data_IF_371445578205
#
_entry.id   IF_371445578205
#
_cell.length_a   1.000
_cell.length_b   1.000
_cell.length_c   1.000
_cell.angle_alpha   90.00
_cell.angle_beta   90.00
_cell.angle_gamma   90.00
#
_symmetry.space_group_name_H-M   'P 1'
#
loop_
_entity.id
_entity.type
_entity.pdbx_description
1 polymer ?
#
# COMPACT_ATOMS: atom_id res chain seq x y z
N UNK A 1 -16.62 -11.32 12.73
CA UNK A 1 -15.48 -11.74 13.04
C UNK A 1 -15.46 -10.30 13.91
N UNK A 2 -14.89 -11.31 14.70
CA UNK A 2 -14.73 -10.70 16.25
C UNK A 2 -13.47 -9.99 16.54
N UNK A 3 -13.14 -8.66 16.94
CA UNK A 3 -12.37 -7.58 16.82
C UNK A 3 -10.95 -8.13 17.68
N UNK A 4 -11.18 -9.19 18.21
CA UNK A 4 -10.34 -9.52 19.65
C UNK A 4 -9.22 -10.63 19.50
N UNK A 5 -8.83 -11.46 17.93
CA UNK A 5 -8.56 -12.20 17.91
C UNK A 5 -7.11 -11.90 16.64
N UNK A 6 -6.01 -11.73 17.15
CA UNK A 6 -4.76 -11.81 16.27
C UNK A 6 -4.98 -12.18 15.27
N UNK A 7 -4.95 -11.75 14.17
CA UNK A 7 -5.09 -12.23 12.51
C UNK A 7 -3.53 -12.27 12.19
N UNK A 8 -3.35 -13.78 11.59
CA UNK A 8 -2.00 -13.67 10.94
C UNK A 8 -2.08 -14.40 9.29
N UNK A 9 -2.61 -13.27 8.71
CA UNK A 9 -3.47 -13.29 7.36
C UNK A 9 -2.28 -13.67 6.05
N UNK A 10 -1.62 -13.02 5.94
CA UNK A 10 -0.87 -12.95 5.06
C UNK A 10 0.65 -14.38 4.57
N UNK A 11 1.27 -14.06 6.24
CA UNK A 11 2.51 -15.09 6.43
C UNK A 11 2.42 -15.85 7.00
N UNK A 12 1.51 -15.41 7.92
CA UNK A 12 1.24 -16.50 9.46
C UNK A 12 1.47 -16.81 9.63
N UNK A 13 2.50 -16.00 10.37
CA UNK A 13 3.77 -15.52 10.87
C UNK A 13 4.15 -14.26 12.10
N UNK A 14 3.30 -13.41 11.89
CA UNK A 14 3.21 -12.55 13.05
C UNK A 14 1.81 -12.03 13.05
N UNK A 15 1.62 -11.21 14.09
CA UNK A 15 0.53 -10.32 14.26
C UNK A 15 0.02 -9.25 12.95
N UNK A 16 -0.95 -9.23 12.53
CA UNK A 16 -1.30 -8.42 11.22
C UNK A 16 -1.01 -6.69 12.55
N UNK A 17 -0.05 -6.53 10.97
CA UNK A 17 0.15 -4.54 11.34
C UNK A 17 0.21 -4.05 10.23
N UNK A 18 0.16 -2.51 9.77
CA UNK A 18 0.43 -1.99 8.76
C UNK A 18 1.72 -2.22 8.69
N UNK A 19 3.35 -2.01 9.66
CA UNK A 19 4.26 -1.92 9.13
C UNK A 19 4.39 -3.74 9.02
N UNK A 20 3.79 -4.80 9.89
CA UNK A 20 4.12 -5.86 9.67
C UNK A 20 3.67 -6.67 7.85
N UNK A 21 2.26 -6.04 7.26
CA UNK A 21 1.74 -6.14 6.16
C UNK A 21 2.76 -5.71 4.88
N UNK A 22 3.23 -4.41 5.31
CA UNK A 22 3.98 -3.81 4.04
C UNK A 22 5.47 -3.25 4.73
N UNK A 23 6.24 -4.22 5.18
CA UNK A 23 7.42 -3.70 6.06
C UNK A 23 8.35 -4.77 5.97
N UNK A 24 7.64 -6.06 6.81
CA UNK A 24 8.42 -7.06 7.98
C UNK A 24 7.86 -8.46 7.18
N UNK A 25 6.63 -8.44 6.68
CA UNK A 25 6.01 -10.05 5.66
C UNK A 25 6.92 -10.19 5.13
N UNK A 26 7.31 -11.58 5.08
CA UNK A 26 8.40 -12.08 4.12
C UNK A 26 7.27 -11.86 2.68
N UNK A 27 6.03 -12.23 2.46
CA UNK A 27 5.43 -12.01 1.04
C UNK A 27 5.58 -10.72 0.43
N UNK A 28 5.75 -9.60 1.22
CA UNK A 28 5.80 -8.40 0.95
C UNK A 28 7.04 -7.90 0.78
N UNK A 29 7.71 -8.79 1.27
CA UNK A 29 9.29 -8.51 0.92
C UNK A 29 9.80 -8.78 -0.62
N UNK A 30 8.95 -10.16 -0.66
CA UNK A 30 9.05 -10.97 -2.38
C UNK A 30 8.15 -10.37 -3.03
N UNK A 31 7.45 -9.25 -2.71
CA UNK A 31 6.78 -8.56 -4.05
C UNK A 31 7.49 -7.51 -4.43
N UNK A 32 7.93 -6.44 -3.48
CA UNK A 32 8.65 -5.45 -3.32
C UNK A 32 9.87 -5.59 -4.37
N UNK A 33 10.89 -6.76 -3.67
CA UNK A 33 11.85 -7.58 -4.96
C UNK A 33 11.63 -7.78 -6.29
N UNK A 34 10.33 -8.24 -6.84
CA UNK A 34 10.14 -8.82 -7.94
C UNK A 34 9.50 -7.58 -8.41
N UNK A 35 8.15 -6.66 -8.05
CA UNK A 35 8.26 -5.91 -9.31
C UNK A 35 8.59 -4.32 -8.73
N UNK A 36 9.58 -4.25 -8.09
CA UNK A 36 10.38 -3.05 -8.38
C UNK A 36 12.05 -3.17 -8.04
N UNK A 37 12.18 -4.08 -9.29
CA UNK A 37 13.73 -3.69 -9.86
C UNK A 37 14.38 -4.94 -8.57
N UNK A 38 14.57 -5.57 -7.60
CA UNK A 38 14.93 -5.93 -6.61
C UNK A 38 14.79 -5.46 -5.75
N UNK A 39 14.22 -3.93 -5.92
CA UNK A 39 14.14 -3.69 -4.03
C UNK A 39 14.47 -4.60 -2.81
N UNK A 40 15.45 -4.33 -2.04
CA UNK A 40 15.43 -4.79 -1.06
C UNK A 40 14.74 -3.87 0.41
N UNK A 41 13.81 -4.74 1.00
CA UNK A 41 13.23 -3.68 2.35
C UNK A 41 14.15 -3.40 2.88
N UNK A 42 14.83 -4.71 3.74
CA UNK A 42 16.01 -4.50 4.60
C UNK A 42 17.26 -3.92 4.46
N UNK A 43 17.79 -3.22 3.05
CA UNK A 43 18.49 -2.24 3.11
C UNK A 43 17.90 -0.93 3.60
N UNK A 44 16.96 -0.77 3.45
CA UNK A 44 16.01 0.65 3.20
C UNK A 44 15.71 1.26 4.82
N UNK A 45 15.96 0.29 5.79
CA UNK A 45 15.71 0.59 6.96
C UNK A 45 14.27 1.46 7.57
N UNK A 46 13.36 0.80 6.42
CA UNK A 46 12.04 0.95 6.85
C UNK A 46 11.48 0.46 7.96
N UNK A 47 11.11 1.51 9.10
CA UNK A 47 10.08 1.00 10.16
C UNK A 47 8.96 1.09 10.40
N UNK A 48 8.78 2.48 10.30
CA UNK A 48 7.04 3.03 10.22
C UNK A 48 6.23 2.98 8.77
N UNK A 49 5.14 3.11 8.94
CA UNK A 49 4.33 3.53 8.01
C UNK A 49 3.96 4.25 7.14
N UNK A 50 4.80 5.61 7.44
CA UNK A 50 5.02 6.34 6.91
C UNK A 50 6.11 6.04 6.47
N UNK A 51 7.08 5.78 6.14
CA UNK A 51 7.81 5.41 5.49
C UNK A 51 8.07 5.12 3.77
N UNK A 52 6.69 3.66 3.86
CA UNK A 52 6.31 3.77 2.83
C UNK A 52 5.62 4.92 1.86
N UNK A 53 5.27 5.66 2.39
CA UNK A 53 4.77 7.16 1.66
C UNK A 53 5.97 7.88 1.35
N UNK A 54 7.13 8.38 2.23
CA UNK A 54 8.31 8.21 1.65
C UNK A 54 9.19 7.71 0.71
N UNK A 55 9.07 6.20 0.63
CA UNK A 55 9.93 5.54 -0.56
C UNK A 55 8.91 5.48 -1.45
N UNK A 56 7.68 5.79 -2.29
CA UNK A 56 7.09 5.99 -3.22
C UNK A 56 7.43 7.37 -3.60
N UNK A 57 6.87 8.26 -3.06
CA UNK A 57 7.47 9.84 -3.01
C UNK A 57 8.74 10.28 -4.03
N UNK A 58 9.64 9.67 -2.84
CA UNK A 58 11.00 9.66 -2.74
C UNK A 58 11.90 8.20 -3.53
N UNK A 59 11.79 7.72 -4.18
CA UNK A 59 12.51 6.33 -4.44
C UNK A 59 13.88 6.17 -4.30
N UNK A 60 14.62 5.19 -3.82
CA UNK A 60 15.69 5.56 -3.95
C UNK A 60 17.06 5.38 -4.99
N UNK A 61 17.57 6.44 -4.48
CA UNK A 61 18.72 7.00 -5.89
C UNK A 61 19.08 5.41 -6.50
N UNK A 62 19.67 4.44 -6.32
CA UNK A 62 19.63 3.15 -7.41
C UNK A 62 18.87 2.81 -8.16
N UNK A 63 17.50 3.17 -7.80
CA UNK A 63 16.50 2.76 -8.84
C UNK A 63 16.38 4.14 -9.81
N UNK A 64 16.29 4.98 -9.68
CA UNK A 64 15.99 6.23 -9.86
C UNK A 64 17.61 6.25 -11.50
N UNK A 65 18.39 5.68 -11.05
CA UNK A 65 19.91 6.05 -12.32
C UNK A 65 19.08 5.40 -13.50
N UNK A 66 18.69 3.96 -12.82
CA UNK A 66 18.56 3.11 -14.19
C UNK A 66 16.79 3.14 -14.64
N UNK A 67 15.39 4.02 -14.26
CA UNK A 67 14.49 4.00 -14.56
C UNK A 67 13.86 5.49 -14.65
N UNK A 68 12.86 5.58 -15.26
CA UNK A 68 12.36 7.25 -15.27
C UNK A 68 11.54 7.12 -13.83
N UNK A 69 11.74 8.35 -12.88
CA UNK A 69 11.60 9.03 -11.46
C UNK A 69 9.90 8.24 -11.45
N UNK A 70 9.27 8.52 -12.21
CA UNK A 70 7.92 8.67 -12.40
C UNK A 70 6.96 7.02 -12.37
N UNK A 71 7.87 6.56 -13.06
CA UNK A 71 8.28 4.80 -13.71
C UNK A 71 8.36 3.86 -11.94
N UNK A 72 9.78 4.35 -11.66
CA UNK A 72 9.80 3.78 -10.13
C UNK A 72 8.64 4.15 -9.37
N UNK A 73 8.15 5.32 -9.12
CA UNK A 73 7.16 5.79 -7.88
C UNK A 73 5.86 5.16 -8.11
N UNK A 74 5.39 4.87 -9.60
CA UNK A 74 3.97 4.46 -9.53
C UNK A 74 4.03 2.65 -9.35
N UNK A 75 5.40 2.23 -9.77
CA UNK A 75 5.55 0.71 -9.50
C UNK A 75 5.89 0.61 -8.11
N UNK A 76 6.27 1.34 -7.19
CA UNK A 76 6.16 1.39 -5.89
C UNK A 76 4.77 1.48 -5.20
N UNK A 77 3.98 2.55 -6.07
CA UNK A 77 2.81 2.33 -5.30
C UNK A 77 1.56 1.25 -5.52
N UNK A 78 1.81 0.84 -7.23
CA UNK A 78 1.61 -0.51 -7.45
C UNK A 78 1.58 -2.00 -6.62
N UNK A 79 2.83 -1.99 -6.55
CA UNK A 79 3.22 -2.92 -5.49
C UNK A 79 2.93 -2.68 -3.90
N UNK A 80 2.67 -1.56 -3.43
CA UNK A 80 2.07 -1.50 -2.13
C UNK A 80 0.16 -2.55 -2.33
N UNK A 81 -0.34 -1.73 -3.23
CA UNK A 81 -1.76 -2.20 -3.81
C UNK A 81 -1.86 -3.88 -3.84
N UNK A 82 -0.77 -3.99 -4.60
CA UNK A 82 -0.61 -5.69 -5.14
C UNK A 82 -0.43 -6.06 -3.97
N UNK A 83 0.16 -5.73 -2.62
CA UNK A 83 0.79 -6.44 -1.02
C UNK A 83 -0.85 -6.76 -0.66
N UNK A 84 -1.60 -5.28 -0.46
CA UNK A 84 -2.88 -4.95 -0.43
C UNK A 84 -4.23 -5.80 -0.24
N UNK A 85 -3.83 -6.01 -1.99
CA UNK A 85 -5.06 -6.88 -2.92
C UNK A 85 -4.67 -8.61 -2.33
N UNK A 86 -3.14 -9.32 -2.26
CA UNK A 86 -3.33 -10.08 -1.85
C UNK A 86 -3.66 -10.79 -0.55
N UNK A 87 -3.26 -9.69 0.35
CA UNK A 87 -4.01 -9.75 1.62
C UNK A 87 -5.10 -9.97 1.46
N UNK A 88 -5.86 -8.90 0.94
CA UNK A 88 -7.75 -9.11 0.82
C UNK A 88 -7.72 -10.46 0.06
N UNK A 89 -7.16 -11.17 -0.46
CA UNK A 89 -7.40 -12.08 -1.19
C UNK A 89 -7.40 -13.28 -0.80
N UNK A 90 -6.58 -13.65 0.59
CA UNK A 90 -6.71 -14.55 1.46
C UNK A 90 -8.02 -14.13 2.30
N UNK A 91 -8.06 -13.00 3.14
CA UNK A 91 -9.22 -12.68 3.60
C UNK A 91 -10.54 -13.01 2.97
N UNK A 92 -11.27 -12.78 1.90
CA UNK A 92 -12.27 -12.86 0.75
C UNK A 92 -11.90 -13.51 -0.46
N UNK A 93 -11.04 -14.42 -0.64
CA UNK A 93 -11.13 -15.28 -1.55
C UNK A 93 -11.95 -16.36 -0.94
N UNK A 94 -11.79 -16.20 0.28
CA UNK A 94 -12.39 -18.02 1.47
C UNK A 94 -13.93 -17.38 1.89
N UNK A 95 -14.54 -16.39 1.32
CA UNK A 95 -15.30 -15.96 1.64
C UNK A 95 -16.33 -14.74 0.80
N UNK A 96 -17.61 -15.31 -0.04
CA UNK A 96 -18.28 -14.21 -0.96
C UNK A 96 -17.55 -12.97 -0.76
N UNK A 97 -17.35 -12.16 -2.54
CA UNK A 97 -16.28 -10.99 -2.55
C UNK A 97 -17.71 -9.67 -1.95
N UNK A 98 -17.07 -9.51 -0.82
CA UNK A 98 -17.78 -8.41 -0.26
C UNK A 98 -18.34 -6.97 -1.28
N UNK A 99 -19.15 -6.99 -1.31
CA UNK A 99 -19.58 -5.51 -2.44
C UNK A 99 -19.06 -4.55 -1.34
N UNK A 100 -17.65 -3.87 -1.79
CA UNK A 100 -17.16 -2.89 -0.81
C UNK A 100 -17.68 -1.58 -0.84
N UNK A 101 -18.91 -1.38 0.01
CA UNK A 101 -19.67 -0.32 0.53
C UNK A 101 -18.67 1.03 1.04
N UNK A 102 -18.43 1.80 1.00
CA UNK A 102 -17.73 3.06 1.80
C UNK A 102 -18.17 2.67 3.09
N UNK A 103 -17.27 2.44 3.95
CA UNK A 103 -17.42 2.38 5.38
C UNK A 103 -16.45 4.12 5.77
N UNK A 104 -16.79 4.46 6.92
CA UNK A 104 -15.92 5.68 7.41
C UNK A 104 -15.07 5.38 8.31
N UNK A 105 -13.68 5.85 7.92
CA UNK A 105 -12.63 5.86 8.63
C UNK A 105 -12.96 5.91 10.48
N UNK A 106 -12.19 5.11 11.24
CA UNK A 106 -12.26 5.65 12.87
C UNK A 106 -11.81 7.32 13.20
N UNK A 107 -12.63 7.57 13.98
CA UNK A 107 -12.16 9.05 14.65
C UNK A 107 -10.68 9.75 14.56
N UNK A 108 -10.47 10.57 14.31
CA UNK A 108 -8.80 11.14 13.96
C UNK A 108 -8.12 10.63 12.68
N UNK A 109 -8.43 9.91 11.85
CA UNK A 109 -8.32 9.24 10.97
C UNK A 109 -8.26 9.96 9.12
N UNK A 110 -8.03 10.47 8.57
CA UNK A 110 -8.08 10.80 6.89
C UNK A 110 -8.38 9.82 6.34
N UNK A 111 -9.12 9.68 5.03
CA UNK A 111 -8.95 8.52 4.04
C UNK A 111 -8.62 9.06 2.76
N UNK A 112 -7.60 8.55 1.97
CA UNK A 112 -7.39 9.21 0.70
C UNK A 112 -7.67 8.02 -0.48
N UNK A 113 -8.80 8.63 -0.95
CA UNK A 113 -9.40 8.08 -2.41
C UNK A 113 -7.97 8.89 -3.20
N UNK A 114 -7.60 7.66 -3.81
CA UNK A 114 -6.95 7.81 -5.07
C UNK A 114 -7.38 6.95 -6.46
N UNK A 115 -7.11 7.87 -7.79
CA UNK A 115 -7.71 7.41 -9.00
C UNK A 115 -6.50 7.70 -9.87
N UNK A 116 -6.23 6.97 -10.59
CA UNK A 116 -5.23 6.96 -11.65
C UNK A 116 -5.43 6.84 -13.02
N UNK A 117 -4.71 8.13 -14.12
CA UNK A 117 -5.17 8.10 -15.46
C UNK A 117 -3.95 7.69 -16.18
N UNK A 118 -3.56 6.76 -17.19
CA UNK A 118 -2.31 6.94 -17.82
C UNK A 118 -2.84 6.65 -19.18
N UNK A 119 -1.92 7.74 -20.29
CA UNK A 119 -1.52 7.46 -21.23
C UNK A 119 -0.53 7.30 -22.24
N UNK A 120 -0.02 7.32 -23.21
CA UNK A 120 1.70 7.16 -23.56
C UNK A 120 2.72 7.99 -23.34
N UNK A 121 1.80 9.63 -23.38
CA UNK A 121 3.24 10.24 -23.06
C UNK A 121 2.37 10.93 -21.74
N UNK A 122 1.12 11.04 -20.77
CA UNK A 122 1.01 11.50 -19.65
C UNK A 122 0.30 10.67 -18.60
N UNK A 123 0.45 10.90 -17.19
CA UNK A 123 -0.37 10.54 -16.48
C UNK A 123 -0.62 11.32 -15.48
N UNK A 124 -1.82 11.22 -15.04
CA UNK A 124 -2.56 11.80 -13.71
C UNK A 124 -3.57 11.37 -12.37
N UNK A 125 -2.74 11.84 -11.25
CA UNK A 125 -3.30 11.21 -10.32
C UNK A 125 -3.99 12.15 -9.58
N UNK A 126 -5.53 11.23 -9.17
CA UNK A 126 -6.18 12.37 -8.42
C UNK A 126 -6.72 11.96 -6.63
N UNK A 127 -6.10 12.63 -6.35
CA UNK A 127 -6.39 12.29 -4.77
C UNK A 127 -7.55 13.10 -3.67
N UNK A 128 -8.70 12.45 -2.99
CA UNK A 128 -9.41 13.37 -2.12
C UNK A 128 -9.14 12.30 -0.95
N UNK A 129 -8.60 13.76 0.15
CA UNK A 129 -8.84 13.62 1.52
C UNK A 129 -9.88 13.51 2.13
N UNK A 130 -10.40 12.89 3.05
CA UNK A 130 -12.10 12.91 3.39
C UNK A 130 -11.38 12.34 5.17
N UNK A 131 -12.30 13.42 6.18
CA UNK A 131 -12.48 12.91 7.18
C UNK A 131 -13.53 11.49 7.82
N UNK A 132 -13.31 11.64 8.88
CA UNK A 132 -14.16 10.43 9.71
C UNK A 132 -15.83 10.70 9.41
N UNK A 133 -15.89 11.86 9.20
CA UNK A 133 -17.51 12.56 8.75
C UNK A 133 -17.54 12.53 7.39
N UNK A 134 -16.77 12.49 6.25
CA UNK A 134 -16.69 12.34 5.06
C UNK A 134 -16.83 13.46 4.62
N UNK A 135 -16.41 14.69 5.12
CA UNK A 135 -15.72 15.89 4.93
C UNK A 135 -14.52 15.58 3.74
N UNK A 136 -14.56 16.15 2.87
CA UNK A 136 -13.45 16.83 2.14
C UNK A 136 -12.29 17.93 2.83
N UNK A 137 -11.64 17.47 3.23
CA UNK A 137 -10.34 18.32 3.24
C UNK A 137 -9.92 19.02 2.79
N UNK A 138 -9.94 20.40 2.95
CA UNK A 138 -9.93 21.50 1.73
C UNK A 138 -8.17 21.49 1.72
N UNK A 139 -7.17 21.44 0.89
CA UNK A 139 -5.77 22.02 0.13
C UNK A 139 -5.59 22.99 0.18
#
# INVERSE_FOLDING_TARGET
MDISEPCYVLCSQEVESTSHIFLQCPVAKALWFSACWGFKLDEAHLAHPSDIIKVILEPPPALRQVQDMWLVSLNMALTTEEIWYTRNAVIHLNAEQPIVHWSSPPLGYIKLNVDVAISQNNSALAVIARDAHGFVLKA
#
